data_IF_771900088848
#
_entry.id   IF_771900088848
#
_cell.length_a   1.000
_cell.length_b   1.000
_cell.length_c   1.000
_cell.angle_alpha   90.00
_cell.angle_beta   90.00
_cell.angle_gamma   90.00
#
_symmetry.space_group_name_H-M   'P 1'
#
loop_
_entity.id
_entity.type
_entity.pdbx_description
1 polymer ?
#
# COMPACT_ATOMS: atom_id res chain seq x y z
N UNK A 1 2.76 -11.91 -22.77
CA UNK A 1 3.21 -12.54 -21.71
C UNK A 1 2.75 -11.70 -20.47
N UNK A 2 2.53 -11.73 -19.50
CA UNK A 2 1.51 -10.91 -18.30
C UNK A 2 2.47 -10.04 -18.18
N UNK A 3 2.05 -8.61 -17.75
CA UNK A 3 2.85 -7.67 -17.45
C UNK A 3 3.49 -8.03 -16.38
N UNK A 4 4.52 -7.06 -15.85
CA UNK A 4 5.57 -7.18 -14.92
C UNK A 4 5.06 -5.88 -14.04
N UNK A 5 4.70 -6.15 -12.22
CA UNK A 5 4.31 -5.08 -11.85
C UNK A 5 5.33 -4.96 -11.15
N UNK A 6 6.18 -3.62 -11.05
CA UNK A 6 6.68 -3.46 -9.58
C UNK A 6 6.16 -3.03 -8.46
N UNK A 7 6.76 -3.23 -7.68
CA UNK A 7 6.34 -2.67 -5.88
C UNK A 7 7.26 -2.18 -4.89
N UNK A 8 7.24 -0.85 -4.81
CA UNK A 8 8.30 -0.49 -3.62
C UNK A 8 7.89 -0.20 -2.73
N UNK A 9 8.77 -0.72 -1.62
CA UNK A 9 8.74 0.21 -0.58
C UNK A 9 9.55 -0.01 0.58
N UNK A 10 10.00 1.33 1.34
CA UNK A 10 11.04 1.75 2.02
C UNK A 10 11.70 0.63 3.18
N UNK A 11 10.48 -0.76 3.33
CA UNK A 11 11.04 -1.99 4.06
C UNK A 11 10.10 -2.99 3.70
N UNK A 12 9.66 -3.76 4.44
CA UNK A 12 8.66 -4.83 4.18
C UNK A 12 7.32 -4.58 4.46
N UNK A 13 7.01 -3.89 4.51
CA UNK A 13 5.67 -3.00 5.14
C UNK A 13 4.75 -3.43 3.97
N UNK A 14 5.06 -2.45 2.80
CA UNK A 14 4.27 -2.88 1.27
C UNK A 14 3.97 -4.12 1.44
N UNK A 15 4.62 -5.38 1.28
CA UNK A 15 4.05 -6.26 1.24
C UNK A 15 2.76 -6.83 1.80
N UNK A 16 1.98 -5.61 2.45
CA UNK A 16 0.62 -5.64 2.58
C UNK A 16 -0.21 -4.79 1.17
N UNK A 17 0.31 -4.11 0.69
CA UNK A 17 -0.21 -3.96 -0.59
C UNK A 17 0.04 -4.92 -2.07
N UNK A 18 1.62 -5.64 -1.41
CA UNK A 18 1.69 -6.93 -2.92
C UNK A 18 0.40 -7.70 -2.27
N UNK A 19 -0.01 -8.12 -1.21
CA UNK A 19 -0.92 -9.55 -0.85
C UNK A 19 -2.31 -9.03 -1.42
N UNK A 20 -2.70 -7.55 -1.60
CA UNK A 20 -3.81 -6.85 -1.76
C UNK A 20 -3.50 -7.11 -3.28
N UNK A 21 -2.75 -6.55 -3.99
CA UNK A 21 -2.46 -6.89 -5.57
C UNK A 21 -2.45 -8.83 -6.50
N UNK A 22 -2.09 -9.32 -5.29
CA UNK A 22 -2.15 -10.95 -5.58
C UNK A 22 -3.33 -11.25 -5.68
N UNK A 23 -3.91 -10.78 -4.71
CA UNK A 23 -5.68 -11.52 -4.35
C UNK A 23 -6.37 -10.94 -6.08
N UNK A 24 -5.95 -9.86 -6.24
CA UNK A 24 -6.86 -8.98 -7.73
C UNK A 24 -6.22 -9.46 -8.83
N UNK A 25 -4.84 -9.38 -9.10
CA UNK A 25 -4.20 -9.64 -10.26
C UNK A 25 -3.28 -11.16 -10.23
N UNK A 26 -4.11 -11.96 -10.39
CA UNK A 26 -3.57 -13.29 -9.83
C UNK A 26 -2.39 -13.99 -10.75
N UNK A 27 -2.53 -13.07 -12.20
CA UNK A 27 -1.72 -13.82 -13.16
C UNK A 27 -0.83 -12.86 -13.61
N UNK A 28 -0.64 -11.65 -12.63
CA UNK A 28 0.61 -10.40 -13.13
C UNK A 28 1.73 -10.80 -12.59
N UNK A 29 2.77 -10.91 -13.08
CA UNK A 29 4.18 -11.08 -12.71
C UNK A 29 4.63 -9.96 -11.31
N UNK A 30 5.15 -9.80 -9.96
CA UNK A 30 5.31 -8.83 -9.59
C UNK A 30 6.82 -8.85 -9.14
N UNK A 31 7.35 -7.96 -8.79
CA UNK A 31 9.12 -7.78 -8.60
C UNK A 31 8.91 -6.74 -7.51
N UNK A 32 8.88 -7.20 -5.78
CA UNK A 32 8.76 -6.29 -5.13
C UNK A 32 9.76 -6.16 -4.33
N UNK A 33 10.58 -4.86 -4.46
CA UNK A 33 11.61 -4.15 -3.74
C UNK A 33 11.76 -3.28 -2.30
N UNK A 34 11.94 -4.00 -0.93
CA UNK A 34 11.95 -3.44 0.28
C UNK A 34 13.63 -2.75 0.38
N UNK A 35 13.66 -1.29 0.81
CA UNK A 35 14.75 -0.72 0.70
C UNK A 35 15.42 -0.75 2.13
N UNK A 36 15.43 -1.93 2.69
CA UNK A 36 15.79 -2.33 4.05
C UNK A 36 17.13 -2.06 4.65
N UNK A 37 18.47 -1.62 3.91
CA UNK A 37 19.16 -0.78 4.09
C UNK A 37 19.45 0.76 4.72
N UNK A 38 18.16 1.45 4.18
CA UNK A 38 17.55 2.59 4.27
C UNK A 38 16.89 3.22 5.39
N UNK A 39 16.43 1.69 5.76
CA UNK A 39 15.14 2.35 6.37
C UNK A 39 15.78 3.43 8.20
N UNK A 40 14.86 3.88 8.96
CA UNK A 40 13.09 4.55 8.32
C UNK A 40 12.99 5.78 7.29
N UNK A 41 12.10 5.46 6.30
CA UNK A 41 12.17 6.82 5.75
C UNK A 41 10.93 7.89 6.17
N UNK A 42 10.87 7.46 7.46
CA UNK A 42 9.36 8.54 8.10
C UNK A 42 10.33 9.80 9.02
N UNK A 43 12.05 9.59 9.30
CA UNK A 43 12.40 10.12 9.51
C UNK A 43 13.86 11.04 8.75
N UNK A 44 13.57 10.64 7.43
CA UNK A 44 14.13 11.01 6.37
C UNK A 44 13.88 12.55 6.11
N UNK A 45 14.54 13.66 5.51
CA UNK A 45 14.89 14.42 4.64
C UNK A 45 13.90 13.89 3.50
N UNK A 46 12.98 14.95 2.89
CA UNK A 46 12.17 14.75 1.82
C UNK A 46 13.36 14.32 0.31
N UNK A 47 14.21 15.41 0.44
CA UNK A 47 15.09 15.31 -0.67
C UNK A 47 16.14 13.97 -0.60
N UNK A 48 15.94 12.97 0.96
CA UNK A 48 16.99 12.35 0.80
C UNK A 48 16.08 10.70 0.25
N UNK A 49 14.68 10.69 0.63
CA UNK A 49 13.66 10.21 0.72
C UNK A 49 13.20 9.89 -1.27
N UNK A 50 13.61 11.18 -1.53
CA UNK A 50 13.21 11.06 -2.89
C UNK A 50 14.58 10.44 -4.18
N UNK A 51 15.37 10.82 -3.31
CA UNK A 51 16.48 10.41 -4.60
C UNK A 51 16.52 8.98 -3.95
N UNK A 52 16.33 8.13 -2.90
CA UNK A 52 16.24 6.95 -2.57
C UNK A 52 15.10 5.71 -3.36
N UNK A 53 13.83 6.71 -3.39
CA UNK A 53 13.23 5.47 -4.34
C UNK A 53 13.23 6.17 -5.38
N UNK A 54 13.84 6.92 -5.84
CA UNK A 54 14.02 7.04 -7.39
C UNK A 54 14.87 6.12 -7.93
N UNK A 55 15.88 5.92 -7.40
CA UNK A 55 17.06 4.36 -7.38
C UNK A 55 16.12 3.42 -7.23
N UNK A 56 15.43 3.14 -6.61
CA UNK A 56 14.72 1.79 -6.75
C UNK A 56 13.65 2.07 -7.32
N UNK A 57 13.15 2.72 -7.69
CA UNK A 57 11.87 2.36 -8.98
C UNK A 57 12.79 2.57 -10.66
N UNK A 58 14.11 3.20 -10.59
CA UNK A 58 14.79 2.76 -11.87
C UNK A 58 15.62 1.40 -11.61
N UNK A 59 15.74 0.62 -10.54
CA UNK A 59 15.80 -0.43 -10.73
C UNK A 59 15.18 -1.52 -10.86
N UNK A 60 13.59 -1.43 -10.00
CA UNK A 60 12.72 -2.01 -10.75
C UNK A 60 12.29 -2.06 -12.23
N UNK A 61 12.12 -1.04 -12.82
CA UNK A 61 12.13 -0.52 -14.39
C UNK A 61 13.20 -1.39 -14.78
N UNK A 62 14.35 -0.95 -14.64
CA UNK A 62 15.71 -1.22 -15.53
C UNK A 62 16.16 -2.60 -15.75
N UNK A 63 16.38 -2.98 -14.03
CA UNK A 63 16.74 -4.72 -13.65
C UNK A 63 15.79 -5.93 -13.95
N UNK A 64 14.28 -5.40 -13.35
CA UNK A 64 13.72 -6.27 -13.40
C UNK A 64 12.48 -6.38 -14.63
N UNK A 65 12.69 -5.02 -15.25
CA UNK A 65 11.45 -5.21 -16.33
C UNK A 65 10.15 -4.70 -15.81
N UNK A 66 9.83 -3.83 -14.58
CA UNK A 66 8.43 -3.54 -14.47
C UNK A 66 8.39 -2.38 -15.39
N UNK A 67 6.81 -3.02 -15.88
CA UNK A 67 5.82 -1.94 -16.58
C UNK A 67 5.10 -1.33 -16.31
N UNK A 68 5.19 -0.87 -15.33
CA UNK A 68 4.58 -0.58 -13.68
C UNK A 68 4.76 -0.60 -12.78
N UNK A 69 4.77 0.54 -12.21
CA UNK A 69 4.73 0.99 -10.90
C UNK A 69 3.83 1.41 -9.26
N UNK A 70 4.24 0.36 -8.31
CA UNK A 70 3.23 0.77 -7.31
C UNK A 70 3.67 1.01 -6.27
N UNK A 71 3.81 2.25 -5.73
CA UNK A 71 4.62 2.97 -4.60
C UNK A 71 3.80 2.84 -3.22
N UNK A 72 4.36 1.55 -2.68
CA UNK A 72 3.16 0.69 -1.47
C UNK A 72 3.58 1.83 -0.38
N UNK A 73 4.48 2.04 -0.01
CA UNK A 73 5.17 3.10 0.97
C UNK A 73 4.62 4.26 0.68
N UNK A 74 3.71 4.43 1.68
CA UNK A 74 3.09 5.83 2.12
C UNK A 74 3.71 6.84 2.14
N UNK A 75 4.59 6.69 2.90
CA UNK A 75 5.90 7.92 3.32
C UNK A 75 6.32 8.75 1.74
N UNK A 76 7.09 7.27 1.10
CA UNK A 76 7.23 7.24 0.01
C UNK A 76 6.15 8.20 -1.38
N UNK A 77 4.99 7.78 -1.21
CA UNK A 77 4.11 8.08 -1.80
C UNK A 77 3.79 9.75 -1.70
N UNK A 78 3.72 10.04 -0.55
CA UNK A 78 3.61 11.37 -0.31
C UNK A 78 4.87 12.48 -0.62
N UNK A 79 5.80 12.25 -0.52
CA UNK A 79 7.20 12.73 -0.33
C UNK A 79 8.12 12.78 -1.69
N UNK A 80 7.96 11.77 -2.66
CA UNK A 80 8.65 10.98 -3.53
C UNK A 80 7.80 10.78 -4.86
N UNK A 81 6.69 10.73 -4.39
CA UNK A 81 6.14 10.36 -6.21
C UNK A 81 6.49 11.00 -7.73
N UNK A 82 6.81 12.32 -6.94
CA UNK A 82 6.92 13.13 -8.51
C UNK A 82 8.36 12.72 -8.80
N UNK A 83 9.23 12.46 -8.03
CA UNK A 83 10.64 12.32 -8.33
C UNK A 83 10.88 10.88 -8.58
N UNK A 84 9.96 10.27 -8.46
CA UNK A 84 10.01 8.48 -8.94
C UNK A 84 9.50 8.83 -10.31
N UNK A 85 7.98 9.41 -10.40
CA UNK A 85 7.07 9.42 -12.08
C UNK A 85 9.09 10.25 -13.07
N UNK A 86 9.64 11.49 -12.73
CA UNK A 86 10.32 12.11 -13.19
C UNK A 86 11.53 11.05 -13.72
N UNK A 87 11.58 10.27 -12.91
CA UNK A 87 12.91 8.87 -12.62
C UNK A 87 12.93 7.63 -13.88
N UNK A 88 11.36 7.20 -14.00
CA UNK A 88 11.23 6.26 -14.88
C UNK A 88 10.11 6.49 -16.09
N UNK A 89 9.87 5.75 -16.89
CA UNK A 89 9.22 6.31 -18.16
C UNK A 89 7.91 5.20 -18.52
N UNK A 90 7.59 4.77 -17.31
CA UNK A 90 6.37 3.84 -16.68
C UNK A 90 5.52 4.37 -15.85
N UNK A 91 4.01 3.84 -16.08
CA UNK A 91 2.99 4.60 -15.14
C UNK A 91 3.54 4.53 -13.78
N UNK A 92 3.31 5.25 -12.70
CA UNK A 92 3.47 4.98 -11.14
C UNK A 92 2.73 5.31 -10.56
N UNK A 93 1.64 4.29 -9.77
CA UNK A 93 0.72 4.49 -8.89
C UNK A 93 1.46 4.96 -7.00
N UNK A 94 0.84 5.92 -7.19
CA UNK A 94 0.90 6.00 -5.21
C UNK A 94 -0.32 5.95 -4.35
N UNK A 95 0.24 5.26 -3.16
CA UNK A 95 -1.35 4.98 -2.52
C UNK A 95 -2.37 6.08 -1.63
N UNK A 96 -1.55 7.40 -1.99
CA UNK A 96 -2.32 8.22 -1.41
C UNK A 96 -3.80 8.02 -1.54
N UNK A 97 -3.52 8.68 -3.15
CA UNK A 97 -4.96 9.04 -4.14
C UNK A 97 -5.98 8.07 -3.90
N UNK A 98 -5.54 7.13 -4.18
CA UNK A 98 -6.31 5.51 -4.07
C UNK A 98 -7.05 5.69 -2.31
N UNK A 99 -6.55 6.03 -1.62
CA UNK A 99 -6.83 5.53 -0.01
C UNK A 99 -7.76 7.10 0.08
N UNK A 100 -7.59 8.18 -0.28
CA UNK A 100 -8.67 9.30 0.01
C UNK A 100 -9.87 9.04 -1.06
N UNK A 101 -9.66 8.54 -2.12
CA UNK A 101 -10.73 8.04 -3.16
C UNK A 101 -11.62 7.32 -2.35
N UNK A 102 -11.08 5.82 -1.81
CA UNK A 102 -11.79 5.23 -0.64
C UNK A 102 -12.30 5.69 0.20
N UNK A 103 -11.62 6.35 0.98
CA UNK A 103 -12.63 7.40 1.96
C UNK A 103 -13.68 8.45 1.40
N UNK A 104 -13.73 8.64 0.24
CA UNK A 104 -14.43 9.31 -0.75
C UNK A 104 -15.96 8.41 -0.36
N UNK A 105 -15.72 7.34 -0.99
CA UNK A 105 -16.43 6.61 -1.24
C UNK A 105 -17.10 6.05 0.04
N UNK A 106 -16.52 6.15 1.36
CA UNK A 106 -16.80 5.31 2.21
C UNK A 106 -17.50 6.29 2.89
N UNK A 107 -17.20 7.61 2.86
CA UNK A 107 -17.65 8.58 4.11
C UNK A 107 -18.88 9.39 3.69
N UNK A 108 -19.41 9.42 4.60
CA UNK A 108 -20.95 10.32 4.29
C UNK A 108 -21.33 11.21 4.67
N UNK A 109 -20.01 11.56 6.25
CA UNK A 109 -20.46 13.05 7.18
C UNK A 109 -19.08 14.02 5.76
N UNK A 110 -17.94 13.79 5.13
CA UNK A 110 -17.53 14.44 4.37
C UNK A 110 -16.05 14.94 5.34
N UNK A 111 -15.95 14.48 6.61
CA UNK A 111 -15.34 14.23 7.91
C UNK A 111 -14.30 13.11 8.10
N UNK A 112 -13.03 12.93 7.61
CA UNK A 112 -12.01 12.20 7.39
C UNK A 112 -11.56 12.03 8.50
N UNK A 113 -10.85 10.93 9.25
CA UNK A 113 -9.65 10.70 10.48
C UNK A 113 -8.50 10.17 9.55
N UNK A 114 -7.27 10.45 9.66
CA UNK A 114 -6.02 9.66 9.24
C UNK A 114 -5.08 9.80 10.27
N UNK A 115 -4.60 7.88 10.50
CA UNK A 115 -3.43 7.90 11.13
C UNK A 115 -2.63 7.29 10.21
N UNK A 116 -1.20 8.16 10.38
CA UNK A 116 -0.13 7.83 9.51
C UNK A 116 1.03 7.78 10.24
N UNK A 117 2.70 7.86 9.76
CA UNK A 117 3.73 7.94 9.90
C UNK A 117 3.68 9.73 9.95
N UNK A 118 4.70 10.12 10.77
CA UNK A 118 5.01 11.43 11.27
C UNK A 118 5.64 12.21 10.17
N UNK A 119 6.43 11.88 9.05
CA UNK A 119 6.74 12.36 7.71
C UNK A 119 5.70 12.37 6.48
N UNK A 120 4.75 11.56 6.99
CA UNK A 120 3.37 11.00 5.60
C UNK A 120 2.29 12.57 6.44
N UNK A 121 2.05 12.96 7.62
CA UNK A 121 1.54 13.56 8.60
C UNK A 121 2.09 14.72 7.95
N UNK A 122 3.19 15.25 8.24
CA UNK A 122 4.11 16.82 8.13
C UNK A 122 3.57 17.14 6.36
N UNK A 123 3.82 16.40 5.84
CA UNK A 123 3.53 16.42 4.49
C UNK A 123 2.59 16.67 3.56
N UNK A 124 0.87 16.34 4.59
CA UNK A 124 -0.57 17.04 4.33
C UNK A 124 -0.68 16.22 3.23
N UNK A 125 -0.19 15.14 2.58
CA UNK A 125 -0.87 14.86 1.03
C UNK A 125 -2.06 14.41 1.58
N UNK A 126 -2.84 13.27 2.68
CA UNK A 126 -3.59 13.23 2.74
C UNK A 126 -4.70 14.19 3.02
N UNK A 127 -4.00 15.32 3.90
CA UNK A 127 -5.03 16.54 3.78
C UNK A 127 -5.58 17.04 2.04
N UNK A 128 -4.34 17.17 1.42
CA UNK A 128 -4.32 17.66 0.11
C UNK A 128 -5.58 16.73 -0.99
N UNK A 129 -5.28 15.11 -0.72
CA UNK A 129 -6.08 14.56 -1.83
C UNK A 129 -7.50 14.49 -1.68
N UNK A 130 -7.89 14.54 0.23
CA UNK A 130 -9.35 14.43 0.60
C UNK A 130 -9.49 15.86 0.24
N UNK A 131 -8.94 16.95 0.39
CA UNK A 131 -9.41 18.30 0.13
C UNK A 131 -9.44 18.49 -1.36
N UNK A 132 -9.12 17.36 -2.00
CA UNK A 132 -9.22 17.85 -3.80
C UNK A 132 -10.69 17.63 -4.03
N UNK A 133 -11.05 16.00 -3.11
CA UNK A 133 -11.98 15.59 -2.99
C UNK A 133 -13.87 15.33 -2.65
N UNK A 134 -13.76 17.00 -2.32
CA UNK A 134 -14.33 17.89 -1.04
C UNK A 134 -14.62 16.94 -0.08
N UNK A 135 -13.58 16.28 0.95
CA UNK A 135 -13.50 15.76 2.08
C UNK A 135 -12.79 16.76 3.33
N UNK A 136 -12.96 16.70 4.63
CA UNK A 136 -11.90 17.49 5.33
C UNK A 136 -11.49 16.46 5.96
N UNK A 137 -9.86 16.61 5.87
CA UNK A 137 -9.36 15.38 6.50
C UNK A 137 -8.18 15.83 7.72
N UNK A 138 -8.32 15.00 8.92
CA UNK A 138 -7.81 15.42 9.95
C UNK A 138 -6.45 14.46 10.16
N UNK A 139 -4.95 14.58 10.01
CA UNK A 139 -4.04 13.37 10.03
C UNK A 139 -3.42 13.84 11.60
N UNK A 140 -3.05 12.28 12.08
CA UNK A 140 -2.30 11.81 13.40
C UNK A 140 -1.51 11.28 13.43
N UNK A 141 0.08 11.66 13.43
CA UNK A 141 1.16 11.10 13.42
C UNK A 141 1.12 10.00 14.32
N UNK A 142 0.85 8.50 14.14
CA UNK A 142 1.10 7.17 15.11
C UNK A 142 2.79 6.71 15.14
N UNK A 143 3.57 7.58 15.78
CA UNK A 143 5.18 7.07 15.46
C UNK A 143 5.47 5.65 16.30
N UNK A 144 4.36 5.12 17.61
CA UNK A 144 4.75 3.78 17.91
C UNK A 144 4.38 2.81 17.47
N UNK A 145 3.23 2.70 16.30
CA UNK A 145 2.83 1.24 15.84
C UNK A 145 3.49 0.69 14.71
N UNK A 146 4.52 1.30 14.16
CA UNK A 146 5.63 0.53 13.41
C UNK A 146 6.38 -0.04 13.83
N UNK A 147 7.15 0.31 15.21
CA UNK A 147 7.99 -0.90 15.75
C UNK A 147 7.36 -2.00 16.77
N UNK A 148 6.02 -1.63 16.82
CA UNK A 148 5.09 -2.53 17.98
C UNK A 148 4.88 -3.76 16.98
N UNK A 149 4.42 -3.07 15.42
CA UNK A 149 4.18 -4.50 14.63
C UNK A 149 5.42 -4.89 14.25
N UNK A 150 6.10 -4.17 14.03
CA UNK A 150 7.52 -5.33 13.76
C UNK A 150 8.21 -5.94 14.43
N UNK A 151 7.81 -5.97 15.97
CA UNK A 151 8.33 -6.35 17.14
C UNK A 151 7.36 -7.54 17.28
N UNK A 152 6.04 -7.83 16.78
CA UNK A 152 4.96 -8.74 16.28
C UNK A 152 4.24 -8.67 17.57
N UNK A 153 3.90 -7.70 17.70
CA UNK A 153 2.71 -7.56 19.04
C UNK A 153 1.40 -6.67 18.48
N UNK A 154 1.03 -7.59 17.11
CA UNK A 154 0.04 -7.03 16.39
C UNK A 154 -1.48 -7.30 17.57
N UNK A 155 -0.99 -8.64 18.22
CA UNK A 155 -2.23 -8.60 19.56
C UNK A 155 -1.93 -8.56 20.85
N UNK A 156 -1.32 -7.71 21.03
CA UNK A 156 -1.10 -7.34 21.83
C UNK A 156 -1.36 -6.18 23.15
N UNK A 157 -1.74 -6.24 24.55
CA UNK A 157 -2.87 -5.00 25.03
C UNK A 157 -1.90 -4.38 24.67
N UNK A 158 -0.36 -4.26 25.37
CA UNK A 158 -0.16 -2.66 24.83
C UNK A 158 -0.41 -2.10 24.12
N UNK A 159 -0.47 -2.85 22.54
CA UNK A 159 -0.82 -2.22 21.59
C UNK A 159 -2.08 -1.34 21.22
N UNK A 160 -3.08 -1.86 21.83
CA UNK A 160 -4.66 -1.63 22.28
C UNK A 160 -4.53 -0.80 23.07
N UNK A 161 -3.92 -0.62 23.85
CA UNK A 161 -3.98 0.52 24.81
C UNK A 161 -3.11 1.89 24.18
N UNK A 162 -1.91 1.47 23.52
CA UNK A 162 -1.34 2.83 22.61
C UNK A 162 -2.49 3.21 20.99
N UNK A 163 -3.07 2.13 20.36
CA UNK A 163 -3.89 2.85 19.77
C UNK A 163 -5.24 3.68 20.47
N UNK A 164 -5.78 2.90 21.33
CA UNK A 164 -6.61 4.03 22.11
C UNK A 164 -6.37 5.17 22.51
N UNK A 165 -5.02 5.11 23.11
CA UNK A 165 -4.66 6.49 23.59
C UNK A 165 -4.62 8.01 22.14
N UNK A 166 -4.26 7.07 20.71
CA UNK A 166 -3.32 7.89 19.58
C UNK A 166 -5.13 8.28 19.31
N UNK A 167 -6.64 7.25 19.50
CA UNK A 167 -7.55 7.72 18.67
C UNK A 167 -8.58 8.30 19.68
N UNK A 168 -8.19 8.45 20.96
CA UNK A 168 -8.59 9.32 21.83
C UNK A 168 -8.03 10.86 21.59
N UNK A 169 -6.78 10.67 21.18
CA UNK A 169 -6.22 12.20 21.00
C UNK A 169 -7.07 12.76 20.07
N UNK A 170 -7.01 11.50 18.69
CA UNK A 170 -7.46 12.16 17.27
C UNK A 170 -9.10 12.49 17.32
N UNK A 171 -9.80 11.59 17.75
CA UNK A 171 -10.95 12.17 18.40
C UNK A 171 -10.85 13.48 19.14
N UNK A 172 -10.73 13.85 20.09
CA UNK A 172 -11.19 15.20 20.85
C UNK A 172 -9.98 16.12 20.10
N UNK A 173 -9.23 16.10 19.14
CA UNK A 173 -9.06 17.19 18.26
C UNK A 173 -10.05 17.37 17.43
N UNK A 174 -10.68 16.49 16.87
CA UNK A 174 -11.69 16.29 15.64
C UNK A 174 -13.10 17.48 16.18
N UNK A 175 -13.16 16.65 17.26
CA UNK A 175 -14.73 17.39 18.24
C UNK A 175 -14.35 18.73 18.22
N UNK A 176 -12.89 19.41 18.74
CA UNK A 176 -12.66 20.44 18.93
C UNK A 176 -12.87 21.38 17.59
N UNK A 177 -12.46 20.47 16.42
CA UNK A 177 -12.36 21.59 15.04
C UNK A 177 -13.79 21.63 14.83
N UNK A 178 -15.21 20.79 15.34
CA UNK A 178 -16.66 21.09 14.76
C UNK A 178 -16.28 19.67 13.91
N UNK A 179 -15.80 18.47 13.79
CA UNK A 179 -15.55 17.69 13.11
C UNK A 179 -16.56 16.12 13.40
N UNK A 180 -17.16 15.53 12.29
CA UNK A 180 -18.22 14.47 12.70
C UNK A 180 -17.65 13.35 11.87
N UNK A 181 -16.35 12.85 12.03
CA UNK A 181 -15.44 11.74 11.21
C UNK A 181 -16.76 10.40 11.18
N UNK A 182 -16.80 10.11 10.12
CA UNK A 182 -17.31 8.53 10.11
C UNK A 182 -16.28 7.75 9.68
N UNK A 183 -15.09 7.93 9.30
CA UNK A 183 -14.30 7.33 8.36
C UNK A 183 -12.78 7.30 9.11
N UNK A 184 -11.92 6.43 8.62
CA UNK A 184 -10.51 6.43 9.32
C UNK A 184 -9.41 6.08 8.34
N UNK A 185 -8.45 6.29 7.82
CA UNK A 185 -7.61 5.37 6.52
C UNK A 185 -6.90 5.50 7.26
N UNK A 186 -6.07 4.37 7.10
CA UNK A 186 -4.92 3.42 7.14
C UNK A 186 -3.88 4.18 6.31
N UNK A 187 -2.92 4.89 6.92
CA UNK A 187 -1.62 6.07 6.16
C UNK A 187 -0.27 5.13 6.10
N UNK A 188 -0.40 3.83 6.86
CA UNK A 188 1.00 3.47 6.86
C UNK A 188 0.52 1.87 6.11
N UNK A 189 1.65 1.33 5.66
CA UNK A 189 1.74 0.17 4.79
C UNK A 189 1.61 -1.15 6.41
N UNK A 190 1.95 -0.83 7.61
CA UNK A 190 2.09 -1.63 8.57
C UNK A 190 1.00 -1.68 9.32
N UNK A 191 -0.02 -0.76 9.28
CA UNK A 191 -1.57 -0.57 10.32
C UNK A 191 -2.51 -1.52 9.83
N UNK A 192 -2.45 -2.12 8.46
CA UNK A 192 -3.24 -3.46 8.38
C UNK A 192 -3.25 -4.54 9.05
N UNK A 193 -2.44 -5.10 9.84
CA UNK A 193 -2.24 -5.54 10.60
C UNK A 193 -2.16 -5.36 12.46
N UNK A 194 -2.83 -4.43 12.22
CA UNK A 194 -3.22 -3.90 13.78
C UNK A 194 -4.56 -3.75 13.13
N UNK A 195 -5.54 -4.08 11.98
CA UNK A 195 -6.93 -3.11 11.71
C UNK A 195 -7.58 -4.37 13.00
N UNK A 196 -7.43 -5.37 13.29
CA UNK A 196 -8.69 -5.84 14.68
C UNK A 196 -8.57 -5.18 15.74
N UNK A 197 -7.35 -4.48 16.16
CA UNK A 197 -7.01 -3.81 17.58
C UNK A 197 -7.87 -2.23 17.03
N UNK A 198 -7.68 -1.59 15.87
CA UNK A 198 -8.21 -0.31 15.63
C UNK A 198 -9.78 -0.61 15.78
N UNK A 199 -10.42 -1.55 14.86
CA UNK A 199 -11.68 -1.71 14.98
C UNK A 199 -12.35 -1.75 15.85
N UNK A 200 -11.84 -2.51 17.23
CA UNK A 200 -12.17 -2.34 18.58
C UNK A 200 -12.21 -1.13 19.19
N UNK A 201 -11.07 -0.38 18.10
CA UNK A 201 -10.76 1.00 19.24
C UNK A 201 -11.90 2.50 18.67
N UNK A 202 -12.16 2.29 17.41
CA UNK A 202 -12.98 2.78 16.97
C UNK A 202 -14.30 3.34 17.35
N UNK A 203 -15.03 4.46 17.36
CA UNK A 203 -16.23 4.12 17.50
C UNK A 203 -17.30 3.29 16.86
N UNK A 204 -18.28 3.08 17.49
CA UNK A 204 -19.04 2.17 16.50
C UNK A 204 -20.08 2.94 15.15
N UNK A 205 -19.85 2.25 14.18
CA UNK A 205 -19.98 3.07 12.91
C UNK A 205 -19.10 3.90 11.89
N UNK A 206 -17.92 3.77 12.76
CA UNK A 206 -16.86 4.32 11.96
C UNK A 206 -16.50 3.22 10.59
N UNK A 207 -15.96 3.54 9.49
CA UNK A 207 -15.50 2.76 8.46
C UNK A 207 -13.94 2.90 8.52
N UNK A 208 -13.17 1.76 8.59
CA UNK A 208 -11.59 2.06 8.86
C UNK A 208 -11.10 1.28 7.03
N UNK A 209 -10.71 2.26 6.68
CA UNK A 209 -10.08 2.36 5.02
C UNK A 209 -8.84 1.52 4.98
N UNK A 210 -8.39 0.87 4.49
CA UNK A 210 -6.84 0.03 4.14
C UNK A 210 -6.25 0.78 3.05
N UNK A 211 -5.42 1.45 2.92
CA UNK A 211 -4.54 2.28 1.68
C UNK A 211 -3.97 0.98 0.55
N UNK A 212 -4.08 -0.76 1.25
CA UNK A 212 -3.06 -1.18 0.71
C UNK A 212 -4.81 -2.15 -0.63
N UNK A 213 -5.46 -2.10 0.23
CA UNK A 213 -6.76 -2.99 -0.60
C UNK A 213 -7.35 -1.41 -1.81
N UNK A 214 -7.11 -0.27 -1.39
CA UNK A 214 -7.94 0.91 -2.57
C UNK A 214 -6.45 1.09 -3.58
N UNK A 215 -5.44 0.88 -3.34
CA UNK A 215 -4.07 0.92 -4.21
C UNK A 215 -4.49 -0.19 -5.08
N UNK A 216 -4.70 -1.60 -4.54
CA UNK A 216 -4.79 -2.70 -5.39
C UNK A 216 -6.09 -2.47 -6.44
N UNK A 217 -7.35 -1.99 -6.15
CA UNK A 217 -8.48 -1.51 -6.52
C UNK A 217 -7.85 -0.33 -7.73
N UNK A 218 -7.12 0.62 -7.41
CA UNK A 218 -6.74 1.35 -8.68
C UNK A 218 -5.96 0.75 -9.70
N UNK A 219 -4.91 -0.23 -9.35
CA UNK A 219 -3.67 -0.72 -10.06
C UNK A 219 -5.49 -1.65 -10.90
N UNK A 220 -5.74 -2.02 -10.57
CA UNK A 220 -6.25 -3.08 -11.65
C UNK A 220 -7.32 -2.17 -12.57
N UNK A 221 -7.60 -1.03 -12.27
CA UNK A 221 -8.16 -0.18 -12.97
C UNK A 221 -7.19 0.48 -14.09
N UNK A 222 -6.34 0.80 -13.65
CA UNK A 222 -5.05 1.18 -14.46
C UNK A 222 -4.62 0.26 -15.85
N UNK A 223 -4.07 -1.26 -14.90
CA UNK A 223 -4.21 -2.22 -16.20
C UNK A 223 -4.69 -1.77 -17.28
N UNK A 224 -6.12 -2.47 -16.65
CA UNK A 224 -7.54 -2.12 -17.76
C UNK A 224 -7.76 -0.95 -19.04
N UNK A 225 -7.23 -0.19 -18.56
CA UNK A 225 -7.59 1.16 -19.33
C UNK A 225 -6.08 1.44 -20.03
N UNK A 226 -4.76 0.72 -19.63
CA UNK A 226 -3.88 0.70 -20.54
C UNK A 226 -3.81 -0.17 -21.54
N UNK A 227 -4.44 -1.11 -21.95
CA UNK A 227 -4.41 -1.94 -22.80
C UNK A 227 -5.76 -1.42 -23.97
N UNK A 228 -4.91 -1.75 -25.45
CA UNK A 228 -5.80 -1.26 -26.77
C UNK A 228 -7.20 -1.80 -26.47
N UNK A 229 -8.02 -1.21 -26.57
CA UNK A 229 -9.58 -1.21 -26.69
C UNK A 229 -9.96 -2.47 -27.45
N UNK A 230 -9.30 -2.79 -28.66
CA UNK A 230 -9.68 -3.81 -29.62
C UNK A 230 -9.21 -5.65 -28.88
N UNK A 231 -8.19 -5.40 -27.99
CA UNK A 231 -7.68 -6.90 -27.76
C UNK A 231 -9.02 -7.41 -26.33
N UNK A 232 -9.24 -8.56 -26.48
CA UNK A 232 -10.20 -9.13 -25.47
C UNK A 232 -9.81 -8.81 -24.00
N UNK A 233 -10.64 -8.38 -23.42
CA UNK A 233 -10.94 -8.11 -21.66
C UNK A 233 -9.22 -8.67 -20.92
N UNK A 234 -8.76 -8.00 -20.50
CA UNK A 234 -7.51 -8.43 -19.90
C UNK A 234 -7.31 -9.38 -19.20
N UNK A 235 -6.85 -10.52 -19.65
CA UNK A 235 -5.80 -12.06 -19.47
C UNK A 235 -6.46 -12.34 -17.80
N UNK A 236 -6.01 -10.91 -16.88
CA UNK A 236 -5.91 -10.85 -15.75
C UNK A 236 -7.20 -11.15 -15.24
N UNK A 237 -8.54 -10.95 -15.40
CA UNK A 237 -9.81 -10.92 -15.36
C UNK A 237 -11.12 -11.34 -15.47
N UNK A 238 -10.31 -12.71 -16.78
CA UNK A 238 -11.33 -13.54 -16.89
C UNK A 238 -11.82 -14.58 -16.09
N UNK A 239 -11.10 -14.62 -14.78
CA UNK A 239 -11.03 -15.93 -13.74
C UNK A 239 -12.60 -15.57 -13.08
N UNK A 240 -12.84 -14.61 -12.59
CA UNK A 240 -13.71 -14.09 -11.85
C UNK A 240 -15.04 -13.60 -12.27
N UNK A 241 -15.38 -13.68 -13.81
CA UNK A 241 -16.83 -13.01 -14.02
C UNK A 241 -17.21 -14.92 -14.73
N UNK A 242 -16.51 -15.50 -15.01
CA UNK A 242 -17.07 -17.20 -15.52
C UNK A 242 -17.78 -17.49 -15.17
N UNK A 243 -18.10 -17.72 -13.82
CA UNK A 243 -19.04 -18.35 -12.53
C UNK A 243 -20.19 -18.14 -12.47
N UNK A 244 -20.67 -17.31 -13.81
CA UNK A 244 -21.76 -16.35 -13.57
C UNK A 244 -23.12 -16.79 -15.01
N UNK A 245 -22.30 -17.22 -16.05
CA UNK A 245 -23.09 -17.22 -17.02
C UNK A 245 -22.20 -18.71 -17.36
N UNK A 246 -24.21 -19.60 -17.42
CA UNK A 246 -23.74 -21.28 -18.03
C UNK A 246 -23.61 -21.05 -19.17
N UNK A 247 -22.49 -21.88 -19.90
CA UNK A 247 -22.38 -22.11 -21.32
C UNK A 247 -20.84 -22.62 -21.34
N UNK A 248 -20.92 -23.49 -22.62
CA UNK A 248 -20.09 -24.41 -22.97
C UNK A 248 -18.35 -24.17 -22.67
N UNK A 249 -18.02 -25.41 -21.90
CA UNK A 249 -16.71 -25.86 -21.22
C UNK A 249 -15.69 -25.63 -22.72
N UNK A 250 -14.81 -24.76 -22.43
CA UNK A 250 -13.35 -24.63 -23.15
C UNK A 250 -12.67 -25.68 -22.01
N UNK A 251 -11.91 -26.66 -23.06
CA UNK A 251 -10.88 -27.81 -22.79
C UNK A 251 -9.95 -27.35 -21.39
N UNK A 252 -10.15 -28.39 -20.66
CA UNK A 252 -9.66 -28.18 -19.25
C UNK A 252 -8.27 -28.47 -19.64
N UNK A 253 -6.92 -27.88 -19.67
CA UNK A 253 -5.44 -28.63 -19.79
C UNK A 253 -4.63 -27.01 -20.21
N UNK A 254 -5.06 -26.52 -18.90
CA UNK A 254 -4.13 -24.98 -18.65
C UNK A 254 -4.21 -24.90 -17.21
N UNK A 255 -3.42 -26.00 -16.24
CA UNK A 255 -2.87 -25.01 -14.89
C UNK A 255 -2.42 -23.60 -14.92
N UNK A 256 -3.09 -22.79 -14.20
CA UNK A 256 -2.64 -21.56 -14.30
C UNK A 256 -1.12 -21.27 -14.00
N UNK A 257 -0.34 -21.12 -14.41
CA UNK A 257 1.27 -20.56 -13.90
C UNK A 257 0.96 -19.73 -12.75
N UNK A 258 1.69 -20.79 -11.46
CA UNK A 258 1.62 -19.85 -10.29
C UNK A 258 2.20 -18.50 -10.45
N UNK A 259 1.57 -17.18 -9.78
CA UNK A 259 1.78 -16.44 -9.59
C UNK A 259 3.25 -15.50 -9.85
N UNK A 260 4.05 -15.13 -10.46
CA UNK A 260 5.61 -15.08 -9.76
C UNK A 260 5.67 -13.88 -9.07
N UNK A 261 6.43 -14.17 -8.07
CA UNK A 261 6.55 -13.16 -7.21
C UNK A 261 8.48 -13.06 -7.24
N UNK A 262 8.95 -12.10 -7.31
CA UNK A 262 10.35 -12.19 -6.77
C UNK A 262 10.42 -10.74 -6.02
N UNK A 263 11.13 -11.56 -4.67
CA UNK A 263 11.45 -10.11 -3.50
C UNK A 263 13.06 -10.10 -3.32
N UNK A 264 13.36 -8.59 -3.88
CA UNK A 264 14.44 -8.11 -3.47
C UNK A 264 14.33 -7.39 -2.33
N UNK A 265 15.70 -7.33 -1.10
CA UNK A 265 15.87 -6.26 -0.26
C UNK A 265 17.47 -5.71 -0.16
N UNK A 266 17.34 -4.08 0.18
CA UNK A 266 18.80 -3.72 0.20
C UNK A 266 19.92 -4.22 1.34
N UNK A 267 19.57 -4.87 2.65
CA UNK A 267 19.68 -5.55 3.76
C UNK A 267 19.03 -6.23 4.13
N UNK A 268 19.25 -7.33 4.94
CA UNK A 268 18.88 -7.63 6.47
C UNK A 268 18.02 -8.51 5.94
N UNK A 269 18.47 -10.12 4.94
CA UNK A 269 17.42 -10.65 4.11
C UNK A 269 16.83 -11.58 4.99
N UNK A 270 17.40 -11.94 6.15
CA UNK A 270 16.20 -12.81 6.85
C UNK A 270 15.46 -12.40 7.71
N UNK A 271 15.67 -11.20 7.98
CA UNK A 271 14.77 -10.24 8.90
C UNK A 271 13.12 -9.83 7.79
N UNK A 272 14.01 -10.00 6.43
CA UNK A 272 12.96 -9.56 6.02
C UNK A 272 11.95 -10.49 5.36
N UNK A 273 12.77 -11.97 5.16
CA UNK A 273 11.79 -13.38 4.83
C UNK A 273 11.31 -13.19 6.22
N UNK A 274 11.36 -13.35 7.38
CA UNK A 274 11.03 -13.42 8.61
C UNK A 274 9.66 -12.64 9.12
N UNK A 275 9.68 -11.44 8.72
CA UNK A 275 9.03 -10.36 9.09
C UNK A 275 7.80 -10.11 7.68
N UNK A 276 8.06 -10.35 6.82
CA UNK A 276 7.19 -10.73 5.43
C UNK A 276 6.68 -11.64 5.45
N UNK A 277 6.88 -12.49 5.72
CA UNK A 277 5.98 -13.52 5.81
C UNK A 277 4.56 -13.19 6.35
N UNK A 278 5.00 -12.44 7.90
CA UNK A 278 3.46 -11.82 8.47
C UNK A 278 3.11 -10.89 7.24
N UNK A 279 3.67 -10.27 7.19
CA UNK A 279 3.16 -9.18 6.10
C UNK A 279 1.71 -9.73 4.65
N UNK A 280 2.76 -10.51 3.91
CA UNK A 280 2.31 -11.05 2.79
C UNK A 280 1.29 -12.37 3.00
N UNK A 281 0.86 -12.68 4.45
CA UNK A 281 0.29 -13.89 4.77
C UNK A 281 0.80 -15.01 4.21
N UNK A 282 1.79 -14.99 4.00
CA UNK A 282 2.32 -16.72 3.19
C UNK A 282 4.20 -16.40 3.41
N UNK A 283 4.57 -17.57 3.17
CA UNK A 283 5.77 -17.32 3.13
C UNK A 283 6.87 -16.26 1.12
N UNK A 284 7.66 -15.55 1.86
CA UNK A 284 8.09 -14.60 1.00
C UNK A 284 8.57 -15.54 -0.67
N UNK A 285 9.28 -16.34 -0.43
CA UNK A 285 10.10 -17.24 -1.09
C UNK A 285 11.15 -16.53 -0.65
N UNK A 286 12.11 -16.74 -2.04
CA UNK A 286 13.64 -16.24 -2.09
C UNK A 286 13.77 -14.98 -1.79
N UNK A 287 14.45 -14.33 -1.02
CA UNK A 287 14.46 -12.81 -0.93
C UNK A 287 15.93 -12.73 -1.80
N UNK A 288 15.87 -11.74 -2.48
CA UNK A 288 17.44 -11.44 -3.24
C UNK A 288 17.99 -10.27 -2.84
N UNK A 289 19.38 -10.08 -2.52
CA UNK A 289 20.17 -9.18 -1.72
C UNK A 289 20.27 -8.39 -2.92
N UNK A 290 20.23 -7.11 -3.14
CA UNK A 290 20.39 -6.05 -3.93
C UNK A 290 21.27 -4.62 -3.58
N UNK A 291 22.27 -3.89 -3.96
CA UNK A 291 22.91 -3.30 -3.77
C UNK A 291 22.70 -2.22 -4.82
N UNK A 292 21.55 -0.74 -4.36
CA UNK A 292 21.48 -0.19 -5.48
C UNK A 292 22.46 1.43 -5.03
N UNK A 293 23.35 1.13 -4.37
CA UNK A 293 24.62 2.19 -4.38
C UNK A 293 24.04 3.27 -2.87
N UNK A 294 25.16 3.87 -2.41
CA UNK A 294 24.62 4.96 -1.30
C UNK A 294 24.49 6.44 -1.92
#
# INVERSE_FOLDING_TARGET
MPPTIGVFDSGFGGLTVLRALLARLPRARFAFLGDTARLPYGSKSRRTIARYAAQSAQFLVNQQGAEFLVIACNTASALALDAIQDAVPVPVLGVIEPGAAAARAASLTGDVLVIATTATVESRAYTAACCALGLRALEMACPLLVPLVEEGWTDHQVTAEVIRIYLAELNAEAAAQGMNPDTLVLGCTHYPLLRPLIEQAVPAGMRVIDSAEAAAEAAVRLCNNSLPKDEAPCPILSASLAERVGGDSPSADAEPSPTQIRCFATDSVEKFERLGSRFLDRPTGKVELVDLGG
#
